data_IF_647023888201
#
_entry.id   IF_647023888201
#
_cell.length_a   1.000
_cell.length_b   1.000
_cell.length_c   1.000
_cell.angle_alpha   90.00
_cell.angle_beta   90.00
_cell.angle_gamma   90.00
#
_symmetry.space_group_name_H-M   'P 1'
#
loop_
_entity.id
_entity.type
_entity.pdbx_description
1 polymer ?
#
# COMPACT_ATOMS: atom_id res chain seq x y z
N UNK A 1 -14.13 13.35 -1.91
CA UNK A 1 -12.76 13.09 -1.77
C UNK A 1 -11.84 14.44 -2.36
N UNK A 2 -11.30 14.98 -2.25
CA UNK A 2 -9.78 15.51 -2.61
C UNK A 2 -8.47 15.38 -2.70
N UNK A 3 -7.61 16.12 -3.27
CA UNK A 3 -6.33 15.70 -3.14
C UNK A 3 -5.66 15.49 -1.83
N UNK A 4 -5.77 15.93 -1.07
CA UNK A 4 -5.28 15.73 0.49
C UNK A 4 -5.57 14.28 1.32
N UNK A 5 -5.83 13.33 0.35
CA UNK A 5 -6.68 12.12 0.96
C UNK A 5 -5.44 11.28 0.45
N UNK A 6 -5.24 11.66 -1.03
CA UNK A 6 -4.54 10.94 -1.53
C UNK A 6 -2.34 11.13 -1.67
N UNK A 7 -2.03 10.08 -2.05
CA UNK A 7 -0.62 10.31 -1.89
C UNK A 7 0.32 9.68 -2.82
N UNK A 8 1.17 9.84 -3.20
CA UNK A 8 2.23 8.73 -3.86
C UNK A 8 3.48 8.44 -2.98
N UNK A 9 3.54 7.04 -3.83
CA UNK A 9 4.59 5.99 -3.00
C UNK A 9 5.73 6.41 -4.17
N UNK A 10 7.36 6.58 -3.42
CA UNK A 10 7.98 6.95 -3.99
C UNK A 10 9.03 5.48 -5.11
N UNK A 11 8.16 4.29 -4.86
CA UNK A 11 8.21 3.87 -5.62
C UNK A 11 7.95 3.44 -7.00
N UNK A 12 6.71 4.12 -7.44
CA UNK A 12 6.05 4.37 -8.33
C UNK A 12 7.27 5.65 -9.33
N UNK A 13 8.05 6.18 -8.60
CA UNK A 13 9.33 7.09 -9.49
C UNK A 13 10.41 6.59 -9.56
N UNK A 14 11.26 7.26 -10.83
CA UNK A 14 12.67 6.69 -10.76
C UNK A 14 13.46 7.91 -10.49
N UNK A 15 14.70 7.70 -10.53
CA UNK A 15 15.82 8.85 -10.11
C UNK A 15 15.91 8.83 -8.01
N UNK A 16 16.68 9.96 -8.08
CA UNK A 16 17.17 10.31 -6.30
C UNK A 16 15.84 10.94 -5.88
N UNK A 17 15.92 10.27 -4.62
CA UNK A 17 15.23 10.84 -3.38
C UNK A 17 14.37 12.16 -3.92
N UNK A 18 15.30 13.25 -3.22
CA UNK A 18 14.53 14.81 -3.84
C UNK A 18 13.68 14.77 -4.76
N UNK A 19 14.42 14.35 -5.88
CA UNK A 19 13.96 14.68 -7.34
C UNK A 19 12.44 14.03 -7.44
N UNK A 20 12.27 12.87 -6.72
CA UNK A 20 10.64 12.26 -6.22
C UNK A 20 10.11 13.03 -5.86
N UNK A 21 11.05 13.45 -4.45
CA UNK A 21 9.24 14.26 -3.35
C UNK A 21 9.50 15.73 -4.28
N UNK A 22 10.29 16.23 -5.02
CA UNK A 22 9.86 17.69 -5.46
C UNK A 22 9.01 17.36 -6.63
N UNK A 23 8.84 16.22 -7.38
CA UNK A 23 7.87 16.00 -8.35
C UNK A 23 6.26 15.69 -7.56
N UNK A 24 6.37 15.15 -6.73
CA UNK A 24 4.97 14.78 -5.63
C UNK A 24 4.77 15.81 -5.35
N UNK A 25 5.15 16.56 -4.53
CA UNK A 25 5.14 18.12 -4.22
C UNK A 25 4.56 19.21 -5.52
N UNK A 26 5.00 19.79 -6.62
CA UNK A 26 5.19 20.10 -7.60
C UNK A 26 3.62 19.83 -8.45
N UNK A 27 3.13 18.57 -8.04
CA UNK A 27 1.87 17.67 -8.25
C UNK A 27 0.86 18.19 -7.67
N UNK A 28 1.07 18.99 -6.61
CA UNK A 28 0.34 19.32 -5.29
C UNK A 28 0.02 18.35 -4.07
N UNK A 29 0.18 17.28 -4.49
CA UNK A 29 0.12 16.09 -3.39
C UNK A 29 1.00 16.84 -2.12
N UNK A 30 -0.01 16.65 -0.98
CA UNK A 30 1.07 16.69 0.68
C UNK A 30 0.89 15.87 1.51
N UNK A 31 1.10 14.51 0.80
CA UNK A 31 1.62 13.41 1.53
C UNK A 31 2.07 12.33 0.48
N UNK A 32 3.08 11.43 0.92
CA UNK A 32 3.98 10.73 0.29
C UNK A 32 3.77 9.20 1.23
N UNK A 33 4.18 7.88 0.51
CA UNK A 33 4.59 6.88 1.04
C UNK A 33 5.64 6.30 0.79
N UNK A 34 7.13 5.88 1.76
CA UNK A 34 8.15 5.92 1.31
C UNK A 34 8.92 4.60 1.56
N UNK A 35 10.22 4.41 0.35
CA UNK A 35 10.26 3.20 0.21
C UNK A 35 11.76 2.72 0.75
N UNK A 36 12.08 1.71 1.54
CA UNK A 36 12.99 1.78 2.30
C UNK A 36 14.38 2.02 1.41
N UNK A 37 14.37 1.43 -0.15
CA UNK A 37 15.43 1.59 -0.98
C UNK A 37 15.80 3.34 -1.23
N UNK A 38 14.97 3.95 -1.22
CA UNK A 38 15.55 5.70 -1.58
C UNK A 38 16.37 6.02 0.10
N UNK A 39 16.00 5.29 0.80
CA UNK A 39 16.61 6.01 2.55
C UNK A 39 17.99 5.03 2.32
N UNK A 40 17.69 3.92 2.38
CA UNK A 40 19.30 3.05 2.51
C UNK A 40 20.31 3.14 1.68
N UNK A 41 19.53 3.87 -0.06
CA UNK A 41 20.31 3.52 -1.33
C UNK A 41 20.79 5.34 -0.96
N UNK A 42 20.27 6.17 -0.26
CA UNK A 42 20.48 7.10 -0.48
C UNK A 42 22.58 7.46 -0.55
N UNK A 43 22.76 8.70 -1.38
CA UNK A 43 23.85 8.90 -1.97
C UNK A 43 25.00 9.24 -0.50
N UNK A 44 23.97 10.37 0.68
CA UNK A 44 24.57 11.11 1.23
C UNK A 44 23.96 10.50 2.76
N UNK A 45 24.01 8.93 2.68
CA UNK A 45 23.30 7.98 4.00
C UNK A 45 21.75 8.55 4.71
N UNK A 46 21.56 7.71 4.95
CA UNK A 46 20.25 7.67 6.14
C UNK A 46 19.56 8.89 6.52
N UNK A 47 20.68 9.86 7.36
CA UNK A 47 20.60 11.02 7.91
C UNK A 47 20.38 12.07 6.97
N UNK A 48 21.17 12.14 5.87
CA UNK A 48 20.77 12.84 4.27
C UNK A 48 19.00 12.79 4.21
N UNK A 49 18.90 11.27 3.45
CA UNK A 49 18.10 11.13 3.13
C UNK A 49 16.37 11.63 4.16
N UNK A 50 16.54 11.43 5.48
CA UNK A 50 15.91 11.60 6.74
C UNK A 50 15.35 13.16 6.35
N UNK A 51 16.89 13.70 6.47
CA UNK A 51 16.98 15.28 6.37
C UNK A 51 15.94 15.98 4.63
N UNK A 52 16.17 15.33 3.88
CA UNK A 52 15.51 15.63 2.13
C UNK A 52 14.01 15.82 2.39
N UNK A 53 13.28 14.10 3.05
CA UNK A 53 11.80 14.05 3.80
C UNK A 53 11.36 15.44 4.28
N UNK A 54 12.54 15.34 5.33
CA UNK A 54 11.51 16.64 6.38
C UNK A 54 11.75 17.84 5.49
N UNK A 55 12.73 18.01 4.97
CA UNK A 55 12.47 19.24 4.21
C UNK A 55 11.11 19.61 2.78
N UNK A 56 10.99 18.13 2.37
CA UNK A 56 10.59 18.44 1.59
C UNK A 56 8.83 18.75 1.91
N UNK A 57 8.57 18.99 3.21
CA UNK A 57 7.47 19.60 3.76
C UNK A 57 6.13 18.26 3.71
N UNK A 58 6.22 17.08 2.66
CA UNK A 58 5.41 16.41 2.61
C UNK A 58 5.01 15.55 4.32
N UNK A 59 4.12 14.89 4.37
CA UNK A 59 3.57 14.08 5.38
C UNK A 59 4.00 12.41 4.86
N UNK A 60 4.54 12.01 5.59
CA UNK A 60 4.89 10.22 5.83
C UNK A 60 3.61 9.60 5.89
N UNK A 61 2.97 9.07 5.03
CA UNK A 61 1.85 8.11 5.34
C UNK A 61 2.16 6.68 5.81
N UNK A 62 3.22 6.21 5.23
CA UNK A 62 3.65 5.21 5.54
C UNK A 62 4.94 4.82 5.14
N UNK A 63 5.76 3.55 5.34
CA UNK A 63 7.20 3.09 4.94
C UNK A 63 7.02 1.82 4.50
N UNK A 64 8.08 1.37 3.73
CA UNK A 64 8.08 0.14 3.17
C UNK A 64 9.13 -0.30 2.49
N UNK A 65 9.11 -1.82 2.59
CA UNK A 65 8.68 -3.10 2.90
C UNK A 65 9.12 -3.89 3.60
N UNK A 66 8.62 -4.65 4.87
CA UNK A 66 8.89 -5.82 5.23
C UNK A 66 8.43 -6.76 4.66
N UNK A 67 9.32 -7.52 4.38
CA UNK A 67 9.20 -8.80 3.62
C UNK A 67 9.60 -10.35 3.97
N UNK A 68 8.77 -11.26 3.95
CA UNK A 68 9.22 -12.99 4.61
C UNK A 68 9.11 -12.34 6.10
N UNK A 69 8.56 -11.85 6.76
CA UNK A 69 8.62 -12.03 8.18
C UNK A 69 8.00 -12.65 8.66
N UNK A 70 6.61 -13.52 8.56
CA UNK A 70 6.07 -14.51 9.26
C UNK A 70 6.53 -15.77 8.66
N UNK A 71 6.24 -16.89 9.21
CA UNK A 71 6.33 -18.35 8.76
C UNK A 71 8.10 -18.73 8.97
N UNK A 72 8.33 -18.02 9.16
CA UNK A 72 10.04 -18.78 9.40
C UNK A 72 10.75 -18.94 10.77
N UNK A 73 11.39 -19.91 10.51
CA UNK A 73 11.65 -20.87 11.98
C UNK A 73 13.82 -20.51 11.92
N UNK A 74 14.24 -20.32 12.93
CA UNK A 74 15.28 -20.46 13.62
C UNK A 74 16.23 -19.38 13.32
N UNK A 75 17.30 -19.42 12.73
CA UNK A 75 18.50 -18.41 12.05
C UNK A 75 17.42 -17.20 11.28
N UNK A 76 16.62 -17.92 10.33
CA UNK A 76 16.24 -16.79 8.98
C UNK A 76 14.84 -15.88 9.81
N UNK A 77 14.66 -16.73 11.02
CA UNK A 77 13.26 -15.68 11.45
C UNK A 77 14.08 -14.54 12.38
N UNK A 78 15.09 -14.77 13.51
CA UNK A 78 15.86 -13.97 13.99
C UNK A 78 16.62 -13.24 13.19
N UNK A 79 17.13 -13.38 11.85
CA UNK A 79 17.57 -12.20 11.00
C UNK A 79 16.17 -11.45 10.60
N UNK A 80 15.51 -11.76 10.39
CA UNK A 80 13.92 -11.03 9.86
C UNK A 80 13.49 -10.17 11.11
N UNK A 81 13.90 -10.44 12.27
CA UNK A 81 13.46 -9.50 13.51
C UNK A 81 14.48 -8.51 13.73
N UNK A 82 15.95 -8.95 13.14
CA UNK A 82 16.98 -7.61 13.17
C UNK A 82 16.61 -6.85 12.20
N UNK A 83 16.55 -7.34 10.40
CA UNK A 83 15.73 -6.32 9.73
C UNK A 83 14.16 -5.40 9.94
N UNK A 84 13.33 -6.27 10.78
CA UNK A 84 12.18 -5.24 11.38
C UNK A 84 12.31 -4.33 12.18
N UNK A 85 13.16 -4.47 12.97
CA UNK A 85 14.31 -3.45 14.26
C UNK A 85 13.88 -2.14 13.22
N UNK A 86 15.55 -2.83 12.62
CA UNK A 86 16.13 -1.82 11.50
C UNK A 86 14.96 -0.59 10.91
N UNK A 87 13.86 -1.41 10.36
CA UNK A 87 12.83 -0.59 9.29
C UNK A 87 12.20 0.36 10.36
N UNK A 88 11.46 -0.36 12.01
CA UNK A 88 11.12 0.25 12.90
C UNK A 88 11.66 1.70 12.94
N UNK A 89 13.12 1.09 13.66
CA UNK A 89 13.76 2.62 13.45
C UNK A 89 13.49 3.23 12.63
N UNK A 90 14.06 3.27 11.18
CA UNK A 90 13.87 4.12 10.10
C UNK A 90 12.56 4.82 10.12
N UNK A 91 11.25 4.16 10.41
CA UNK A 91 9.59 4.80 10.47
C UNK A 91 10.03 5.71 11.23
N UNK A 92 10.71 5.67 12.49
CA UNK A 92 10.83 6.49 13.74
C UNK A 92 11.76 7.73 13.39
N UNK A 93 12.62 7.88 12.48
CA UNK A 93 13.63 8.85 12.27
C UNK A 93 12.76 9.83 11.24
N UNK A 94 12.03 9.20 9.78
CA UNK A 94 11.14 9.57 9.30
C UNK A 94 10.07 9.82 9.37
N UNK A 95 9.48 10.08 10.68
CA UNK A 95 8.11 10.34 11.44
C UNK A 95 6.88 9.40 10.65
N UNK A 96 7.09 8.23 10.12
CA UNK A 96 6.38 7.46 9.27
C UNK A 96 5.56 6.74 11.16
N UNK A 97 4.04 6.59 10.83
CA UNK A 97 3.35 5.74 11.53
C UNK A 97 2.85 4.58 11.47
N UNK A 98 3.60 4.12 10.26
CA UNK A 98 2.98 2.76 9.41
C UNK A 98 4.24 2.23 9.11
N UNK A 99 4.28 1.17 9.09
CA UNK A 99 5.25 -0.12 8.41
C UNK A 99 4.42 -1.02 7.65
N UNK A 100 4.18 -0.73 5.98
CA UNK A 100 4.00 -2.16 5.50
C UNK A 100 4.75 -3.28 5.40
N UNK A 101 3.95 -4.56 6.16
CA UNK A 101 4.63 -5.61 6.25
C UNK A 101 4.00 -6.66 5.15
N UNK A 102 4.32 -7.27 4.34
CA UNK A 102 3.82 -7.98 3.28
C UNK A 102 4.31 -9.58 3.12
N UNK A 103 2.91 -10.59 3.28
CA UNK A 103 2.98 -12.07 3.51
C UNK A 103 3.99 -12.24 2.55
N UNK A 104 4.84 -13.55 3.30
CA UNK A 104 5.79 -14.32 2.96
C UNK A 104 5.44 -15.27 1.44
N UNK A 105 6.52 -14.44 0.70
CA UNK A 105 6.81 -15.90 -0.73
C UNK A 105 7.76 -17.00 -0.50
N UNK A 106 8.24 -16.81 1.03
CA UNK A 106 9.48 -17.35 0.86
C UNK A 106 8.95 -19.36 0.76
N UNK A 107 9.82 -20.26 0.14
CA UNK A 107 9.91 -21.27 0.03
C UNK A 107 9.99 -21.80 1.61
N UNK A 108 10.65 -21.50 2.67
CA UNK A 108 11.27 -21.85 3.72
C UNK A 108 9.96 -21.23 4.85
N UNK A 109 8.67 -20.91 4.63
CA UNK A 109 7.75 -20.40 5.31
C UNK A 109 6.45 -21.42 5.39
N UNK A 110 6.23 -21.71 6.57
CA UNK A 110 5.03 -22.66 7.21
C UNK A 110 3.35 -21.83 6.55
N UNK A 111 2.78 -22.38 6.77
CA UNK A 111 1.39 -22.14 6.88
C UNK A 111 0.60 -22.27 7.82
N UNK A 112 1.22 -22.86 9.07
CA UNK A 112 0.55 -23.06 9.90
C UNK A 112 0.12 -21.88 10.80
N UNK A 113 -1.65 -21.44 10.71
CA UNK A 113 -1.94 -20.45 11.38
C UNK A 113 -1.19 -19.83 12.84
N UNK A 114 -1.46 -20.87 13.25
CA UNK A 114 -0.61 -20.64 14.82
C UNK A 114 0.38 -19.93 15.00
N UNK A 115 1.42 -20.63 13.79
CA UNK A 115 2.77 -19.93 13.91
C UNK A 115 2.90 -18.84 13.32
N UNK A 116 1.69 -18.06 11.80
CA UNK A 116 1.52 -17.03 11.48
C UNK A 116 1.39 -15.80 12.71
N UNK A 117 0.35 -15.89 13.28
CA UNK A 117 -0.08 -15.26 14.24
C UNK A 117 0.64 -14.93 15.36
N UNK A 118 1.77 -15.65 15.69
CA UNK A 118 2.56 -15.64 16.50
C UNK A 118 3.71 -14.83 16.26
N UNK A 119 4.26 -14.88 14.81
CA UNK A 119 5.51 -14.11 13.96
C UNK A 119 4.60 -12.53 14.26
N UNK A 120 3.32 -12.44 13.79
CA UNK A 120 2.96 -10.83 13.33
C UNK A 120 2.54 -10.25 14.73
N UNK A 121 2.33 -11.30 15.96
CA UNK A 121 1.97 -10.95 17.12
C UNK A 121 3.36 -10.32 17.83
N UNK A 122 4.72 -10.55 17.73
CA UNK A 122 5.76 -10.56 17.74
C UNK A 122 6.63 -8.89 17.08
N UNK A 123 6.34 -8.72 15.43
CA UNK A 123 6.04 -7.61 15.10
C UNK A 123 5.62 -6.72 15.18
N UNK A 124 3.83 -6.96 15.93
CA UNK A 124 3.20 -5.80 16.19
C UNK A 124 3.85 -5.24 17.54
N UNK A 125 4.22 -6.13 18.80
CA UNK A 125 4.88 -6.04 19.69
C UNK A 125 6.48 -5.16 19.44
N UNK A 126 7.03 -5.63 18.49
CA UNK A 126 7.83 -4.73 18.70
C UNK A 126 7.90 -3.70 18.01
N UNK A 127 6.99 -3.22 17.52
CA UNK A 127 6.65 -1.36 16.94
C UNK A 127 6.21 -0.83 18.25
N UNK A 128 4.95 -1.74 19.27
CA UNK A 128 4.45 -0.56 20.41
C UNK A 128 5.71 0.27 20.80
N UNK A 129 6.58 0.41 21.15
CA UNK A 129 7.64 1.18 22.10
C UNK A 129 7.48 2.39 20.83
N UNK A 130 7.36 2.07 20.08
CA UNK A 130 7.93 3.11 18.95
C UNK A 130 6.55 4.14 18.49
N UNK A 131 5.43 3.82 18.52
CA UNK A 131 4.25 4.03 18.26
C UNK A 131 3.77 4.26 16.87
N UNK A 132 4.25 2.79 16.28
CA UNK A 132 4.15 2.44 14.83
C UNK A 132 3.12 1.45 14.65
N UNK A 133 2.30 1.64 13.78
CA UNK A 133 1.17 0.63 13.20
C UNK A 133 2.08 -0.34 12.06
N UNK A 134 1.51 -1.44 12.19
CA UNK A 134 2.08 -3.09 11.30
C UNK A 134 0.63 -3.05 10.21
N UNK A 135 0.30 -2.33 8.97
CA UNK A 135 -0.30 -2.83 7.84
C UNK A 135 0.47 -3.94 7.40
N UNK A 136 -0.34 -5.12 7.31
CA UNK A 136 -0.30 -6.28 7.51
C UNK A 136 -0.98 -6.64 5.89
N UNK A 137 -0.18 -7.22 4.45
CA UNK A 137 -0.50 -7.07 2.99
C UNK A 137 -0.66 -8.63 2.48
N UNK A 138 -1.57 -8.99 2.06
CA UNK A 138 -1.70 -10.06 1.36
C UNK A 138 -1.38 -9.80 0.02
N UNK A 139 0.26 -10.56 -0.36
CA UNK A 139 0.77 -10.31 -1.81
C UNK A 139 -0.10 -11.67 -2.78
N UNK A 140 -0.80 -11.39 -3.66
CA UNK A 140 -1.16 -12.12 -4.54
C UNK A 140 -0.54 -13.66 -5.08
N UNK A 141 0.56 -13.60 -4.91
CA UNK A 141 1.27 -14.43 -5.27
C UNK A 141 2.23 -14.78 -3.96
N UNK A 142 1.13 -14.48 -2.50
CA UNK A 142 2.16 -14.95 -1.05
C UNK A 142 2.00 -16.18 -1.09
N UNK A 143 2.71 -16.97 -0.50
CA UNK A 143 3.23 -18.59 -0.73
C UNK A 143 1.74 -19.17 0.49
N UNK A 144 1.46 -18.63 1.52
CA UNK A 144 0.51 -18.96 2.20
C UNK A 144 -1.09 -18.26 2.24
N UNK A 145 -0.28 -16.99 2.74
CA UNK A 145 -1.31 -15.92 2.72
C UNK A 145 -1.29 -15.01 1.33
N UNK A 146 -2.40 -15.13 0.57
CA UNK A 146 -2.26 -14.81 -0.74
C UNK A 146 -3.74 -14.39 -1.71
N UNK A 147 -4.64 -14.12 -0.10
CA UNK A 147 -6.05 -13.51 -0.18
C UNK A 147 -6.11 -12.40 0.54
N UNK A 148 -6.52 -11.06 0.36
CA UNK A 148 -7.09 -10.43 1.65
C UNK A 148 -8.02 -10.66 2.67
N UNK A 149 -8.87 -11.96 2.75
CA UNK A 149 -9.23 -12.52 3.58
C UNK A 149 -8.56 -13.19 4.93
N UNK A 150 -7.72 -14.03 4.09
CA UNK A 150 -6.68 -14.63 4.93
C UNK A 150 -5.63 -13.25 5.66
N UNK A 151 -6.04 -12.81 5.05
CA UNK A 151 -4.87 -11.83 5.73
C UNK A 151 -5.98 -11.10 7.10
N UNK A 152 -7.08 -10.72 6.92
CA UNK A 152 -7.67 -10.17 7.87
C UNK A 152 -7.94 -11.17 8.99
N UNK A 153 -8.29 -12.20 8.56
CA UNK A 153 -8.53 -13.61 9.50
C UNK A 153 -6.96 -13.54 10.79
N UNK A 154 -6.08 -13.49 10.01
CA UNK A 154 -4.61 -13.55 11.07
C UNK A 154 -4.46 -12.22 11.28
N UNK A 155 -5.12 -11.39 11.20
CA UNK A 155 -4.74 -9.62 12.24
C UNK A 155 -5.80 -10.19 12.94
N UNK A 156 -7.23 -10.36 12.64
CA UNK A 156 -8.25 -10.48 13.96
C UNK A 156 -8.23 -11.58 15.09
N UNK A 157 -7.72 -12.74 14.79
CA UNK A 157 -7.10 -13.82 15.53
C UNK A 157 -5.69 -13.12 16.39
N UNK A 158 -4.89 -12.31 16.09
CA UNK A 158 -3.42 -11.78 16.27
C UNK A 158 -4.23 -10.91 17.49
N UNK A 159 -5.04 -10.54 17.41
CA UNK A 159 -6.19 -9.45 18.34
C UNK A 159 -4.74 -8.55 18.99
N UNK A 160 -4.52 -7.59 18.43
CA UNK A 160 -3.22 -6.52 18.24
C UNK A 160 -3.43 -5.26 17.98
N UNK A 161 -3.97 -4.14 18.70
CA UNK A 161 -4.42 -2.90 18.60
C UNK A 161 -3.60 -1.97 17.58
N UNK A 162 -2.22 -2.62 17.48
CA UNK A 162 -1.61 -1.80 16.56
C UNK A 162 -0.91 -2.55 15.18
N UNK A 163 -1.71 -3.36 15.15
CA UNK A 163 -1.65 -4.61 13.59
C UNK A 163 -3.03 -4.53 12.85
N UNK A 164 -2.91 -4.19 11.49
CA UNK A 164 -4.02 -3.86 10.79
C UNK A 164 -4.22 -4.20 9.10
N UNK A 165 -4.97 -3.97 8.40
CA UNK A 165 -4.26 -4.15 7.01
C UNK A 165 -3.84 -3.12 6.30
N UNK A 166 -2.95 -3.45 5.14
CA UNK A 166 -3.32 -2.71 4.04
C UNK A 166 -3.84 -3.28 2.69
N UNK A 167 -4.47 -2.50 1.94
CA UNK A 167 -5.47 -3.19 0.96
C UNK A 167 -4.73 -2.43 -0.58
N UNK A 168 -4.55 -2.88 -0.95
CA UNK A 168 -3.73 -2.81 -2.39
C UNK A 168 -5.06 -3.66 -3.36
N UNK A 169 -5.56 -1.81 -3.70
CA UNK A 169 -6.13 -2.64 -5.24
C UNK A 169 -5.61 -3.83 -6.53
N UNK A 170 -4.44 -3.95 -6.72
CA UNK A 170 -3.88 -4.66 -7.37
C UNK A 170 -4.01 -6.37 -6.83
N UNK A 171 -3.49 -6.54 -5.88
CA UNK A 171 -3.88 -8.15 -5.20
C UNK A 171 -5.01 -8.04 -5.16
N UNK A 172 -5.82 -7.35 -4.65
CA UNK A 172 -7.44 -7.70 -4.57
C UNK A 172 -8.10 -8.03 -5.90
N UNK A 173 -7.56 -7.40 -7.02
CA UNK A 173 -8.41 -7.59 -7.93
C UNK A 173 -7.52 -8.88 -9.18
N UNK A 174 -6.49 -8.52 -8.62
CA UNK A 174 -5.86 -9.73 -9.57
C UNK A 174 -6.15 -11.25 -9.01
N UNK A 175 -6.69 -11.28 -7.99
CA UNK A 175 -7.40 -12.29 -7.36
C UNK A 175 -9.15 -12.46 -7.91
N UNK A 176 -9.26 -11.55 -8.35
CA UNK A 176 -10.91 -11.22 -9.17
C UNK A 176 -11.69 -11.48 -7.42
N UNK A 177 -11.71 -11.06 -6.76
CA UNK A 177 -11.94 -10.82 -5.12
C UNK A 177 -13.38 -10.19 -5.09
N UNK A 178 -14.35 -10.61 -4.58
CA UNK A 178 -15.72 -10.23 -4.48
C UNK A 178 -15.47 -9.12 -3.77
N UNK A 179 -15.68 -7.78 -4.16
CA UNK A 179 -15.31 -6.57 -2.83
C UNK A 179 -16.03 -6.91 -1.81
N UNK A 180 -17.46 -7.61 -2.07
CA UNK A 180 -18.66 -7.40 -1.01
C UNK A 180 -18.16 -7.95 0.25
N UNK A 181 -16.79 -9.21 -0.11
CA UNK A 181 -16.65 -9.63 1.41
C UNK A 181 -15.88 -8.82 2.17
N UNK A 182 -15.45 -7.92 1.54
CA UNK A 182 -14.32 -6.38 2.04
C UNK A 182 -15.31 -5.82 3.56
N UNK A 183 -16.62 -5.80 3.38
CA UNK A 183 -17.70 -5.42 4.97
C UNK A 183 -17.47 -6.36 5.98
N UNK A 184 -17.08 -7.32 5.87
CA UNK A 184 -16.50 -8.34 7.05
C UNK A 184 -15.55 -7.51 7.91
N UNK A 185 -14.18 -6.68 7.04
CA UNK A 185 -13.08 -5.85 7.74
C UNK A 185 -13.79 -4.97 8.70
N UNK A 186 -13.22 -4.68 10.07
CA UNK A 186 -13.15 -3.81 10.74
C UNK A 186 -12.47 -2.27 10.36
N UNK A 187 -13.31 -1.36 9.74
CA UNK A 187 -12.87 0.19 9.19
C UNK A 187 -12.00 0.10 10.20
N UNK A 188 -11.37 0.54 11.25
CA UNK A 188 -10.14 0.50 11.90
C UNK A 188 -9.15 -0.15 12.40
N UNK A 189 -9.02 -1.58 11.23
CA UNK A 189 -7.86 -1.96 11.13
C UNK A 189 -7.47 -1.72 10.02
N UNK A 190 -7.75 -1.08 9.07
CA UNK A 190 -7.39 -0.71 7.22
C UNK A 190 -6.17 0.51 8.19
N UNK A 191 -5.22 0.38 8.31
CA UNK A 191 -4.43 1.24 8.09
C UNK A 191 -3.88 1.92 6.74
N UNK A 192 -3.61 1.51 5.70
CA UNK A 192 -3.35 1.89 4.32
C UNK A 192 -4.06 0.97 3.14
N UNK A 193 -4.58 2.13 2.39
CA UNK A 193 -4.79 1.61 0.97
C UNK A 193 -4.06 2.46 0.23
N UNK A 194 -3.42 1.50 -0.50
CA UNK A 194 -2.36 1.10 -2.36
C UNK A 194 -3.67 1.28 -3.23
N UNK A 195 -3.45 2.17 -4.19
CA UNK A 195 -4.26 1.97 -5.24
C UNK A 195 -3.29 1.85 -6.60
N UNK A 196 -3.39 1.16 -7.95
CA UNK A 196 -3.30 1.07 -8.72
C UNK A 196 -4.05 0.18 -9.78
N UNK A 197 -4.01 0.30 -11.11
CA UNK A 197 -4.99 -0.57 -11.73
C UNK A 197 -4.06 -1.20 -12.15
N UNK A 198 -4.30 -2.29 -14.08
CA UNK A 198 -3.36 -2.90 -14.53
C UNK A 198 -4.31 -2.85 -16.37
N UNK A 199 -3.12 -3.51 -16.96
CA UNK A 199 -3.65 -3.78 -18.75
C UNK A 199 -4.14 -4.62 -18.81
N UNK A 200 -4.19 -6.11 -18.17
CA UNK A 200 -4.65 -7.45 -18.05
C UNK A 200 -5.99 -7.60 -17.61
N UNK A 201 -6.98 -7.90 -18.76
CA UNK A 201 -8.35 -8.77 -17.60
C UNK A 201 -8.07 -9.34 -16.68
N UNK A 202 -6.62 -10.45 -16.91
CA UNK A 202 -7.12 -11.59 -15.82
C UNK A 202 -5.65 -11.95 -15.97
N UNK A 203 -5.00 -12.52 -14.58
CA UNK A 203 -3.82 -13.00 -13.51
C UNK A 203 -4.11 -13.95 -13.19
N UNK A 204 -3.95 -15.38 -14.22
CA UNK A 204 -3.88 -16.66 -13.90
C UNK A 204 -3.34 -17.43 -12.90
N UNK A 205 -1.96 -16.69 -12.96
CA UNK A 205 -0.88 -17.56 -12.54
C UNK A 205 -0.14 -16.79 -11.49
N UNK A 206 0.32 -17.40 -10.26
CA UNK A 206 1.51 -16.27 -9.57
C UNK A 206 2.53 -15.84 -10.20
N UNK A 207 2.99 -16.37 -11.55
CA UNK A 207 3.94 -15.66 -11.81
C UNK A 207 3.54 -14.33 -13.13
N UNK A 208 2.29 -14.57 -13.45
CA UNK A 208 1.44 -13.56 -14.65
C UNK A 208 1.23 -12.44 -13.66
N UNK A 209 0.80 -12.81 -12.35
CA UNK A 209 0.60 -11.48 -11.23
C UNK A 209 1.83 -10.66 -10.83
N UNK A 210 3.09 -11.78 -10.58
CA UNK A 210 4.41 -10.86 -10.53
C UNK A 210 4.79 -10.19 -11.23
N UNK A 211 4.65 -10.64 -12.69
CA UNK A 211 5.01 -10.01 -13.54
C UNK A 211 4.11 -8.28 -13.72
N UNK A 212 2.98 -8.60 -13.93
CA UNK A 212 1.77 -7.47 -13.92
C UNK A 212 2.32 -6.73 -12.84
N UNK A 213 2.22 -7.01 -11.79
CA UNK A 213 2.56 -6.02 -10.64
C UNK A 213 3.69 -5.30 -10.38
N UNK A 214 5.22 -6.15 -10.94
CA UNK A 214 6.08 -5.45 -11.14
C UNK A 214 6.36 -4.33 -12.35
N UNK A 215 5.81 -4.90 -13.68
CA UNK A 215 5.99 -3.98 -14.45
C UNK A 215 4.68 -3.01 -15.63
N UNK A 216 3.83 -3.71 -15.25
CA UNK A 216 2.61 -3.24 -15.70
C UNK A 216 1.30 -2.67 -15.12
N UNK A 217 1.39 -2.12 -14.02
CA UNK A 217 0.71 -1.17 -13.39
C UNK A 217 0.00 0.30 -13.92
N UNK A 218 -0.49 1.08 -13.74
CA UNK A 218 -1.27 1.90 -14.43
C UNK A 218 -1.92 2.67 -13.34
N UNK A 219 -2.04 4.33 -13.36
CA UNK A 219 -2.69 4.59 -12.52
C UNK A 219 -4.41 4.39 -12.44
N UNK A 220 -5.39 4.28 -11.63
CA UNK A 220 -6.50 4.19 -11.69
C UNK A 220 -7.03 5.23 -12.90
N UNK A 221 -8.38 4.55 -13.74
CA UNK A 221 -8.91 5.62 -15.11
C UNK A 221 -7.82 5.29 -16.06
N UNK A 222 -6.65 4.57 -16.00
CA UNK A 222 -5.80 4.09 -17.29
C UNK A 222 -5.76 2.79 -17.91
N UNK A 223 -6.45 2.29 -16.82
CA UNK A 223 -6.35 0.26 -16.99
C UNK A 223 -7.60 -0.12 -17.32
N UNK A 224 -7.76 -1.62 -17.11
CA UNK A 224 -8.98 -2.35 -17.33
C UNK A 224 -9.86 -2.29 -16.40
N UNK A 225 -9.64 -2.18 -15.20
CA UNK A 225 -9.96 -2.32 -13.91
C UNK A 225 -10.16 -1.15 -12.90
N UNK A 226 -10.54 0.04 -13.74
CA UNK A 226 -10.47 0.91 -13.54
C UNK A 226 -12.03 1.36 -12.63
N UNK A 227 -12.98 0.68 -13.17
CA UNK A 227 -14.33 0.85 -12.44
C UNK A 227 -14.40 -0.12 -11.17
N UNK A 228 -13.54 -1.42 -11.30
CA UNK A 228 -13.50 -1.85 -9.71
C UNK A 228 -12.48 -1.55 -9.14
N UNK A 229 -11.42 -0.55 -9.15
CA UNK A 229 -10.70 0.00 -7.94
C UNK A 229 -11.40 1.30 -7.83
N UNK A 230 -12.59 1.79 -8.58
CA UNK A 230 -13.27 2.96 -7.88
C UNK A 230 -14.99 2.44 -6.91
N UNK A 231 -15.20 0.81 -7.43
CA UNK A 231 -15.74 0.66 -6.33
C UNK A 231 -15.54 -0.08 -5.33
N UNK A 232 -13.70 0.09 -5.03
CA UNK A 232 -13.16 -0.54 -4.15
C UNK A 232 -13.20 0.82 -3.32
N UNK A 233 -13.14 1.74 -3.59
CA UNK A 233 -12.86 2.93 -2.94
C UNK A 233 -13.81 3.00 -2.42
N UNK A 234 -14.71 3.14 -3.28
CA UNK A 234 -16.61 3.85 -2.55
C UNK A 234 -16.93 2.62 -1.29
N UNK A 235 -16.68 1.28 -1.90
CA UNK A 235 -16.99 0.61 -0.73
C UNK A 235 -16.14 0.92 0.78
N UNK A 236 -15.00 0.40 0.89
CA UNK A 236 -13.98 1.06 1.89
C UNK A 236 -14.29 2.36 2.77
N UNK A 237 -14.97 3.66 2.16
CA UNK A 237 -15.52 4.85 2.57
C UNK A 237 -16.76 4.99 3.30
N UNK A 238 -17.79 3.93 2.32
CA UNK A 238 -18.72 3.43 2.47
C UNK A 238 -18.94 2.71 4.21
N UNK A 239 -17.62 1.91 4.50
CA UNK A 239 -17.63 1.33 5.54
C UNK A 239 -17.25 2.29 6.75
N UNK A 240 -16.38 3.50 6.23
CA UNK A 240 -16.08 4.44 7.19
C UNK A 240 -14.87 4.40 7.66
N UNK A 241 -14.19 3.87 6.43
CA UNK A 241 -12.17 4.34 6.63
C UNK A 241 -12.51 5.77 5.77
N UNK A 242 -11.26 6.49 6.72
CA UNK A 242 -10.76 7.96 6.69
C UNK A 242 -9.66 8.09 7.08
N UNK A 243 -9.04 6.99 6.19
CA UNK A 243 -7.25 6.99 5.97
C UNK A 243 -6.61 7.88 4.84
N UNK A 244 -5.60 7.03 4.33
CA UNK A 244 -5.20 7.75 3.47
C UNK A 244 -4.92 6.96 2.31
N UNK A 245 -4.57 7.46 0.79
CA UNK A 245 -4.55 6.16 0.10
C UNK A 245 -3.62 6.69 -1.05
N UNK A 246 -2.57 5.78 -1.37
CA UNK A 246 -1.33 6.28 -1.89
C UNK A 246 -1.55 5.47 -2.93
N UNK A 247 -0.94 5.98 -4.27
CA UNK A 247 -0.75 5.10 -5.14
C UNK A 247 0.47 4.55 -5.71
N UNK A 248 0.30 3.38 -5.77
CA UNK A 248 1.77 1.74 -5.84
C UNK A 248 1.84 1.94 -7.38
N UNK A 249 2.31 2.16 -8.19
CA UNK A 249 2.36 2.02 -9.71
C UNK A 249 3.56 1.69 -9.81
N UNK A 250 3.98 -0.11 -10.24
CA UNK A 250 5.20 0.06 -10.77
C UNK A 250 4.92 -0.30 -12.24
N UNK A 251 5.81 0.39 -13.26
CA UNK A 251 5.71 0.90 -14.41
C UNK A 251 6.75 1.04 -15.19
N UNK A 252 7.39 -0.15 -15.91
CA UNK A 252 8.90 0.24 -16.92
C UNK A 252 8.59 1.56 -17.76
N UNK A 253 8.07 1.77 -18.16
CA UNK A 253 7.70 2.91 -19.26
C UNK A 253 7.60 4.34 -18.51
N UNK A 254 6.58 4.24 -17.50
CA UNK A 254 6.83 5.23 -16.36
C UNK A 254 8.04 6.02 -15.96
N UNK A 255 8.76 4.80 -15.66
CA UNK A 255 10.32 4.80 -15.04
C UNK A 255 11.10 5.64 -15.98
N UNK A 256 11.00 5.48 -17.39
CA UNK A 256 11.28 6.46 -18.02
C UNK A 256 10.81 7.48 -18.63
N UNK A 257 9.98 8.32 -18.15
CA UNK A 257 9.05 9.59 -18.55
C UNK A 257 9.89 10.34 -17.14
N UNK A 258 9.59 12.00 -17.79
CA UNK A 258 10.11 12.85 -16.68
C UNK A 258 9.27 12.78 -15.61
N UNK A 259 9.81 12.90 -14.11
CA UNK A 259 8.99 12.45 -13.24
C UNK A 259 7.78 13.48 -12.77
N UNK A 260 7.80 14.71 -13.44
CA UNK A 260 6.71 15.50 -13.26
C UNK A 260 5.64 15.17 -14.52
N UNK A 261 5.74 14.54 -14.78
CA UNK A 261 4.61 13.90 -16.11
C UNK A 261 4.29 12.39 -15.61
N UNK A 262 5.13 11.80 -14.72
CA UNK A 262 4.35 10.45 -14.14
C UNK A 262 3.45 10.96 -12.84
N UNK A 263 3.58 11.99 -11.71
CA UNK A 263 2.78 12.53 -10.84
C UNK A 263 2.04 13.63 -11.19
N UNK A 264 1.82 14.12 -12.66
CA UNK A 264 0.65 14.48 -13.41
C UNK A 264 -0.20 13.65 -13.33
N UNK A 265 0.07 12.24 -13.94
CA UNK A 265 -1.07 11.08 -14.19
C UNK A 265 -1.11 10.82 -12.94
N UNK A 266 -0.67 10.63 -11.89
CA UNK A 266 -1.47 10.77 -10.17
C UNK A 266 -2.29 11.96 -9.90
N UNK A 267 -2.00 12.85 -10.61
CA UNK A 267 -2.91 13.89 -10.02
C UNK A 267 -4.00 13.86 -11.07
N UNK A 268 -4.18 13.26 -12.37
CA UNK A 268 -5.27 13.40 -13.02
C UNK A 268 -6.32 12.05 -12.43
N UNK A 269 -5.65 11.05 -12.19
CA UNK A 269 -6.69 9.57 -11.54
C UNK A 269 -6.78 10.34 -10.02
N UNK A 270 -6.91 10.96 -9.24
CA UNK A 270 -7.47 11.89 -8.17
C UNK A 270 -8.81 12.42 -8.56
N UNK A 271 -8.52 12.89 -9.78
CA UNK A 271 -9.69 14.03 -10.32
C UNK A 271 -10.66 12.81 -11.00
N UNK A 272 -9.91 11.61 -11.64
CA UNK A 272 -11.22 10.87 -12.00
C UNK A 272 -11.98 9.93 -10.85
N UNK A 273 -11.05 9.62 -9.98
CA UNK A 273 -11.35 8.75 -8.48
C UNK A 273 -12.53 9.60 -7.74
N UNK A 274 -12.06 10.83 -7.34
CA UNK A 274 -13.17 11.78 -7.27
C UNK A 274 -14.33 12.48 -7.84
N UNK A 275 -14.03 12.08 -8.98
CA UNK A 275 -15.25 12.67 -10.12
C UNK A 275 -16.06 11.10 -9.94
N UNK A 276 -15.70 9.98 -9.94
CA UNK A 276 -16.78 9.13 -9.94
C UNK A 276 -17.18 8.62 -8.58
N UNK A 277 -16.29 9.05 -7.56
CA UNK A 277 -17.30 8.69 -6.19
C UNK A 277 -18.24 9.86 -6.14
N UNK A 278 -17.96 11.25 -6.01
CA UNK A 278 -19.09 12.35 -6.22
C UNK A 278 -20.24 12.12 -7.23
N UNK A 279 -20.40 11.40 -8.59
CA UNK A 279 -21.25 11.39 -9.11
C UNK A 279 -22.20 10.66 -8.51
N UNK A 280 -22.16 9.85 -7.97
CA UNK A 280 -22.96 8.84 -7.22
C UNK A 280 -23.69 9.31 -6.48
N UNK A 281 -23.37 10.19 -5.33
CA UNK A 281 -23.83 10.69 -3.96
C UNK A 281 -25.08 11.77 -4.39
N UNK A 282 -25.11 12.29 -5.63
CA UNK A 282 -26.21 13.06 -5.40
C UNK A 282 -27.59 12.06 -6.22
N UNK A 283 -28.52 12.42 -5.33
CA UNK A 283 -29.79 11.74 -5.51
C UNK A 283 -30.44 11.55 -6.95
N UNK A 284 -30.80 10.73 -7.40
CA UNK A 284 -31.53 10.53 -8.63
C UNK A 284 -32.56 11.55 -8.79
N UNK A 285 -32.72 12.89 -9.65
CA UNK A 285 -33.31 13.34 -9.76
C UNK A 285 -34.80 12.57 -10.38
N UNK A 286 -35.69 13.06 -8.89
CA UNK A 286 -37.05 12.36 -9.59
C UNK A 286 -37.56 13.13 -10.63
N UNK A 287 -37.94 12.19 -12.05
CA UNK A 287 -38.29 12.39 -13.39
C UNK A 287 -39.70 12.98 -12.37
N UNK A 288 -40.13 14.85 -12.73
CA UNK A 288 -41.33 14.58 -12.79
C UNK A 288 -42.15 14.43 -13.80
N UNK A 289 -43.19 13.44 -13.17
CA UNK A 289 -44.05 12.97 -14.05
C UNK A 289 -45.30 14.65 -14.28
N UNK A 290 -44.98 14.39 -15.69
CA UNK A 290 -46.03 15.75 -15.72
C UNK A 290 -47.08 15.28 -16.47
#
# INVERSE_FOLDING_TARGET
MNLDHFGMDTITLAGPLEAKLQAIKGAGFTQVMLNATDIVGHPGGEEAAVAAVRASGLRVTGFQVLRDFEGLSGHLHAYKVEVAQAMLSMCRALGSKVLLACSSSSAHATGDPAALIKDLQELATLAVPLGIKVAYEALSWGRHVNKVMQSWELVEESDRANLGLALDSFHILAHQTDLGVLKEIVPDKIFLVQLSDFLWQETRTPDERIETARHYRVFPGEGVHSEEVAALVRGIDAMGYRGDYSFEVFNDDYRQLPLPMVAERARRSVKWISGIVSRRSLPARRASRA
#
